data_IF_252297046481
#
_entry.id   IF_252297046481
#
_cell.length_a   1.000
_cell.length_b   1.000
_cell.length_c   1.000
_cell.angle_alpha   90.00
_cell.angle_beta   90.00
_cell.angle_gamma   90.00
#
_symmetry.space_group_name_H-M   'P 1'
#
loop_
_entity.id
_entity.type
_entity.pdbx_description
1 polymer ?
#
# COMPACT_ATOMS: atom_id res chain seq x y z
N UNK A 1 -40.10 -48.38 12.08
CA UNK A 1 -39.08 -46.74 12.37
C UNK A 1 -37.95 -46.36 11.32
N UNK A 2 -37.36 -47.33 10.72
CA UNK A 2 -36.53 -46.82 10.61
C UNK A 2 -36.17 -46.21 8.59
N UNK A 3 -37.27 -46.44 8.35
CA UNK A 3 -37.66 -45.54 6.97
C UNK A 3 -37.32 -44.24 6.88
N UNK A 4 -38.21 -43.92 8.45
CA UNK A 4 -38.68 -42.48 8.31
C UNK A 4 -37.60 -41.49 8.47
N UNK A 5 -36.70 -41.98 9.77
CA UNK A 5 -35.33 -41.87 10.17
C UNK A 5 -34.36 -41.53 8.97
N UNK A 6 -34.16 -42.35 7.86
CA UNK A 6 -33.42 -42.26 6.76
C UNK A 6 -34.44 -41.26 6.30
N UNK A 7 -35.20 -40.71 5.56
CA UNK A 7 -35.80 -39.66 5.10
C UNK A 7 -35.81 -38.15 5.57
N UNK A 8 -35.85 -37.86 6.59
CA UNK A 8 -35.24 -37.05 7.31
C UNK A 8 -34.02 -36.71 6.96
N UNK A 9 -32.92 -37.38 7.39
CA UNK A 9 -31.42 -37.38 7.26
C UNK A 9 -31.24 -36.92 5.84
N UNK A 10 -31.73 -37.70 4.71
CA UNK A 10 -31.57 -37.60 3.30
C UNK A 10 -32.30 -35.95 2.97
N UNK A 11 -32.88 -35.87 3.94
CA UNK A 11 -34.35 -34.05 3.54
C UNK A 11 -33.13 -33.14 4.45
N UNK A 12 -32.59 -33.49 5.20
CA UNK A 12 -31.91 -32.46 5.99
C UNK A 12 -30.22 -32.11 5.51
N UNK A 13 -29.46 -33.17 4.33
CA UNK A 13 -28.65 -33.44 3.80
C UNK A 13 -28.99 -32.39 2.69
N UNK A 14 -29.78 -32.70 2.10
CA UNK A 14 -30.42 -31.66 0.29
C UNK A 14 -30.45 -30.70 1.26
N UNK A 15 -30.87 -29.99 1.97
CA UNK A 15 -31.18 -28.47 2.82
C UNK A 15 -29.76 -27.98 3.00
N UNK A 16 -28.92 -28.63 3.59
CA UNK A 16 -27.74 -28.47 3.48
C UNK A 16 -27.00 -27.88 2.62
N UNK A 17 -27.00 -29.09 1.14
CA UNK A 17 -26.23 -29.05 0.17
C UNK A 17 -26.15 -27.17 -0.56
N UNK A 18 -27.35 -26.64 -0.63
CA UNK A 18 -27.31 -25.51 -1.14
C UNK A 18 -26.67 -24.57 -0.30
N UNK A 19 -26.35 -24.66 1.54
CA UNK A 19 -25.72 -23.57 2.17
C UNK A 19 -24.48 -23.91 1.76
N UNK A 20 -23.87 -25.25 1.31
CA UNK A 20 -22.80 -25.56 0.45
C UNK A 20 -22.06 -24.44 -0.29
N UNK A 21 -23.18 -24.78 -1.34
CA UNK A 21 -23.47 -24.08 -2.76
C UNK A 21 -23.17 -22.64 -2.71
N UNK A 22 -23.40 -21.83 -1.84
CA UNK A 22 -23.66 -20.56 -1.78
C UNK A 22 -22.45 -19.81 -0.96
N UNK A 23 -21.84 -21.17 -0.22
CA UNK A 23 -20.30 -20.63 0.32
C UNK A 23 -19.45 -20.84 -0.56
N UNK A 24 -19.77 -21.32 -1.60
CA UNK A 24 -18.90 -21.39 -3.26
C UNK A 24 -18.92 -20.90 -4.01
N UNK A 25 -20.01 -19.90 -3.61
CA UNK A 25 -20.46 -18.65 -4.86
C UNK A 25 -19.57 -17.66 -4.96
N UNK A 26 -18.57 -17.32 -4.25
CA UNK A 26 -17.93 -16.65 -4.15
C UNK A 26 -16.71 -16.29 -5.23
N UNK A 27 -16.69 -16.35 -6.08
CA UNK A 27 -15.23 -16.32 -7.14
C UNK A 27 -15.56 -15.78 -8.64
N UNK A 28 -16.60 -15.41 -8.57
CA UNK A 28 -16.73 -14.91 -10.23
C UNK A 28 -16.92 -13.48 -10.46
N UNK A 29 -17.58 -12.60 -9.79
CA UNK A 29 -17.66 -10.97 -10.23
C UNK A 29 -16.70 -10.33 -9.49
N UNK A 30 -15.52 -11.27 -8.70
CA UNK A 30 -14.37 -10.27 -7.95
C UNK A 30 -13.17 -9.96 -8.96
N UNK A 31 -12.91 -11.22 -9.75
CA UNK A 31 -11.42 -11.65 -9.99
C UNK A 31 -11.49 -10.44 -11.27
N UNK A 32 -12.35 -10.28 -12.26
CA UNK A 32 -12.30 -9.33 -13.15
C UNK A 32 -12.55 -7.78 -12.88
N UNK A 33 -13.05 -7.51 -11.38
CA UNK A 33 -13.38 -6.56 -11.05
C UNK A 33 -11.92 -5.82 -10.29
N UNK A 34 -11.32 -6.64 -9.72
CA UNK A 34 -9.84 -6.34 -9.20
C UNK A 34 -9.06 -6.44 -10.22
N UNK A 35 -9.04 -6.80 -11.39
CA UNK A 35 -8.15 -7.02 -12.23
C UNK A 35 -7.98 -5.94 -13.13
N UNK A 36 -9.45 -4.98 -13.11
CA UNK A 36 -9.82 -3.63 -14.36
C UNK A 36 -9.42 -2.59 -12.78
N UNK A 37 -9.58 -2.83 -11.54
CA UNK A 37 -9.01 -1.72 -11.05
C UNK A 37 -7.61 -1.78 -10.48
N UNK A 38 -6.93 -2.87 -10.91
CA UNK A 38 -5.56 -2.84 -11.12
C UNK A 38 -4.89 -1.82 -12.25
N UNK A 39 -5.44 -2.39 -13.09
CA UNK A 39 -4.98 -1.99 -14.61
C UNK A 39 -5.57 -0.27 -14.36
N UNK A 40 -6.21 0.12 -13.96
CA UNK A 40 -6.85 1.80 -13.84
C UNK A 40 -5.87 2.38 -12.79
N UNK A 41 -5.57 1.32 -11.72
CA UNK A 41 -4.94 2.50 -10.75
C UNK A 41 -3.40 2.63 -11.60
N UNK A 42 -2.97 1.60 -12.20
CA UNK A 42 -1.13 1.16 -12.76
C UNK A 42 -1.56 3.04 -13.67
N UNK A 43 -2.58 2.12 -14.27
CA UNK A 43 -2.82 3.62 -15.74
C UNK A 43 -2.72 5.04 -15.02
N UNK A 44 -3.42 4.94 -13.67
CA UNK A 44 -3.35 6.65 -13.15
C UNK A 44 -2.16 6.79 -12.51
N UNK A 45 -1.53 6.01 -11.93
CA UNK A 45 -0.02 6.51 -11.39
C UNK A 45 1.03 6.71 -12.32
N UNK A 46 1.03 5.87 -13.34
CA UNK A 46 1.72 5.97 -14.35
C UNK A 46 1.53 7.56 -15.18
N UNK A 47 0.40 8.05 -14.91
CA UNK A 47 -0.19 9.33 -16.04
C UNK A 47 0.07 10.57 -15.08
N UNK A 48 -0.23 10.83 -13.34
CA UNK A 48 0.10 11.57 -12.53
C UNK A 48 1.84 11.52 -12.32
N UNK A 49 2.47 10.57 -12.61
CA UNK A 49 4.10 10.37 -12.68
C UNK A 49 4.62 11.46 -13.32
N UNK A 50 3.96 11.06 -14.70
CA UNK A 50 4.49 11.65 -15.85
C UNK A 50 4.35 12.89 -15.90
N UNK A 51 3.21 13.33 -15.29
CA UNK A 51 2.62 14.72 -15.14
C UNK A 51 3.75 15.19 -14.02
N UNK A 52 4.08 14.74 -12.91
CA UNK A 52 4.42 15.42 -12.07
C UNK A 52 5.83 15.23 -12.33
N UNK A 53 6.74 14.55 -12.91
CA UNK A 53 8.23 14.84 -13.70
C UNK A 53 8.00 16.18 -14.64
N UNK A 54 6.77 16.33 -15.61
CA UNK A 54 6.74 17.11 -16.39
C UNK A 54 6.68 18.53 -15.83
N UNK A 55 6.22 18.62 -14.62
CA UNK A 55 5.92 20.02 -14.27
C UNK A 55 7.21 19.92 -13.04
N UNK A 56 7.58 19.32 -12.15
CA UNK A 56 9.15 19.15 -11.86
C UNK A 56 10.45 19.64 -12.76
N UNK A 57 10.65 19.25 -13.98
CA UNK A 57 11.33 19.33 -14.50
C UNK A 57 11.14 21.09 -15.26
N UNK A 58 10.20 21.21 -15.46
CA UNK A 58 9.65 22.65 -15.86
C UNK A 58 10.44 23.30 -14.82
N UNK A 59 10.18 23.53 -13.38
CA UNK A 59 10.54 24.03 -12.20
C UNK A 59 12.24 24.29 -11.94
N UNK A 60 12.91 23.27 -12.85
CA UNK A 60 14.21 23.27 -12.79
C UNK A 60 14.62 22.02 -11.52
N UNK A 61 13.04 21.39 -10.84
CA UNK A 61 13.92 19.95 -9.81
C UNK A 61 14.06 18.93 -10.72
N UNK A 62 14.52 18.26 -9.93
CA UNK A 62 14.84 16.47 -10.10
C UNK A 62 13.30 16.15 -10.53
N UNK A 63 13.50 15.29 -11.90
CA UNK A 63 11.99 15.09 -12.24
C UNK A 63 11.36 14.02 -11.36
N UNK A 64 11.72 12.92 -11.03
CA UNK A 64 11.85 12.22 -9.92
C UNK A 64 11.06 12.35 -8.11
N UNK A 65 11.69 13.58 -8.15
CA UNK A 65 11.03 14.30 -6.79
C UNK A 65 9.36 14.71 -7.65
N UNK A 66 9.79 15.05 -8.64
CA UNK A 66 7.84 15.09 -9.13
C UNK A 66 7.34 13.93 -9.48
N UNK A 67 7.57 13.14 -9.19
CA UNK A 67 6.95 11.82 -9.39
C UNK A 67 6.68 11.28 -8.34
N UNK A 68 7.57 11.03 -7.57
CA UNK A 68 7.22 10.99 -6.18
C UNK A 68 6.19 11.70 -5.19
N UNK A 69 6.03 13.42 -5.26
CA UNK A 69 5.35 14.07 -4.76
C UNK A 69 3.71 13.77 -5.64
N UNK A 70 3.95 13.30 -7.03
CA UNK A 70 2.44 13.06 -7.37
C UNK A 70 1.95 11.69 -6.90
N UNK A 71 2.77 10.54 -6.19
CA UNK A 71 2.29 9.78 -5.78
C UNK A 71 1.81 9.83 -4.52
N UNK A 72 2.27 10.56 -3.73
CA UNK A 72 2.01 11.15 -2.30
C UNK A 72 0.48 11.62 -2.64
N UNK A 73 0.25 13.02 -3.55
CA UNK A 73 -0.82 13.83 -3.77
C UNK A 73 -1.63 12.16 -3.98
N UNK A 74 -1.46 11.54 -4.90
CA UNK A 74 -2.77 10.48 -5.10
C UNK A 74 -2.94 9.30 -3.82
N UNK A 75 -2.08 9.21 -3.03
CA UNK A 75 -2.14 8.20 -1.97
C UNK A 75 -3.36 8.09 -0.87
N UNK A 76 -3.54 7.22 -0.69
CA UNK A 76 -5.08 7.09 0.29
C UNK A 76 -5.27 7.99 1.33
N UNK A 77 -4.07 8.52 1.70
CA UNK A 77 -4.39 9.63 2.99
C UNK A 77 -4.39 10.98 2.12
N UNK A 78 -4.46 11.38 0.99
CA UNK A 78 -4.71 12.36 0.43
C UNK A 78 -5.92 12.08 -0.33
N UNK A 79 -5.22 12.25 -1.88
CA UNK A 79 -6.38 12.62 -3.44
C UNK A 79 -7.20 11.19 -3.39
N UNK A 80 -6.25 10.25 -3.07
CA UNK A 80 -6.80 8.44 -3.53
C UNK A 80 -7.96 8.16 -2.41
N UNK A 81 -8.02 8.24 -1.13
CA UNK A 81 -8.81 8.15 -0.53
C UNK A 81 -10.58 8.96 -1.00
N UNK A 82 -10.41 9.88 -1.58
CA UNK A 82 -11.49 10.47 -1.86
C UNK A 82 -12.38 9.87 -2.55
N UNK A 83 -13.93 9.25 -2.53
CA UNK A 83 -14.63 8.81 -3.22
C UNK A 83 -15.40 9.23 -4.44
N UNK A 84 -15.39 8.68 -5.53
CA UNK A 84 -15.90 9.27 -6.75
C UNK A 84 -17.31 8.46 -7.25
N UNK A 85 -17.84 9.02 -8.61
CA UNK A 85 -18.61 7.98 -9.70
C UNK A 85 -18.51 6.36 -10.17
N UNK A 86 -18.73 5.44 -9.47
CA UNK A 86 -17.66 4.22 -9.48
C UNK A 86 -17.23 3.73 -8.55
N UNK A 87 -16.35 4.47 -7.80
CA UNK A 87 -15.04 4.04 -6.58
C UNK A 87 -15.59 4.68 -5.17
N UNK A 88 -16.34 4.18 -4.92
CA UNK A 88 -17.55 5.14 -3.22
C UNK A 88 -16.29 5.01 -2.25
N UNK A 89 -15.36 4.26 -2.19
CA UNK A 89 -14.25 3.81 -1.09
C UNK A 89 -12.91 5.02 -1.74
N UNK A 90 -12.89 5.39 -2.80
CA UNK A 90 -11.50 6.19 -3.74
C UNK A 90 -10.53 4.87 -4.41
N UNK A 91 -10.51 5.45 -5.38
CA UNK A 91 -9.32 4.85 -6.31
C UNK A 91 -8.27 3.86 -5.65
N UNK A 92 -8.20 4.30 -4.69
CA UNK A 92 -6.40 4.22 -3.68
C UNK A 92 -6.71 3.74 -2.25
N UNK A 93 -8.11 3.74 -2.12
CA UNK A 93 -8.55 3.30 -0.78
C UNK A 93 -7.49 2.55 0.12
N UNK A 94 -7.59 2.53 1.72
CA UNK A 94 -6.68 1.59 2.29
C UNK A 94 -7.98 0.73 2.13
N UNK A 95 -7.51 -0.56 2.71
CA UNK A 95 -8.01 -1.85 2.44
C UNK A 95 -7.63 -2.68 3.60
N UNK A 96 -8.54 -3.36 4.74
CA UNK A 96 -8.09 -4.17 5.78
C UNK A 96 -6.89 -3.51 6.30
N UNK A 97 -6.66 -2.09 6.98
CA UNK A 97 -5.65 -1.83 7.18
C UNK A 97 -4.42 -1.38 6.44
N UNK A 98 -4.25 -2.11 5.52
CA UNK A 98 -3.17 -1.83 4.05
C UNK A 98 -3.53 -0.62 3.72
N UNK A 99 -2.46 -0.23 3.11
CA UNK A 99 -2.26 1.03 2.24
C UNK A 99 -3.10 1.02 0.47
N UNK A 100 -2.59 0.16 0.42
CA UNK A 100 -2.51 -0.62 -1.17
C UNK A 100 -3.32 -2.29 -1.47
N UNK A 101 -4.13 -1.73 -2.42
CA UNK A 101 -4.71 -3.41 -2.53
C UNK A 101 -3.63 -4.26 -2.49
N UNK A 102 -4.02 -5.94 -2.69
CA UNK A 102 -3.03 -6.91 -2.83
C UNK A 102 -1.97 -6.98 -3.76
N UNK A 103 -2.85 -6.55 -4.92
CA UNK A 103 -2.26 -6.82 -6.47
C UNK A 103 -1.52 -5.70 -6.67
N UNK A 104 -1.90 -4.53 -6.20
CA UNK A 104 -0.46 -3.22 -6.39
C UNK A 104 0.50 -2.89 -5.00
N UNK A 105 -0.06 -3.97 -3.93
CA UNK A 105 1.48 -4.07 -3.33
C UNK A 105 2.26 -5.46 -3.52
N UNK A 106 1.80 -6.30 -4.21
CA UNK A 106 2.76 -7.12 -5.03
C UNK A 106 3.97 -6.58 -5.92
N UNK A 107 3.22 -5.52 -7.03
CA UNK A 107 3.54 -4.44 -8.18
C UNK A 107 4.80 -3.96 -7.81
N UNK A 108 4.23 -3.37 -6.73
CA UNK A 108 5.30 -2.15 -5.66
C UNK A 108 6.06 -3.06 -5.25
N UNK A 109 6.07 -4.11 -5.29
CA UNK A 109 7.09 -4.86 -4.24
C UNK A 109 7.94 -5.40 -5.56
N UNK A 110 7.58 -5.60 -6.59
CA UNK A 110 8.18 -6.00 -8.07
C UNK A 110 9.25 -4.75 -8.54
N UNK A 111 8.37 -3.58 -8.28
CA UNK A 111 9.08 -2.36 -8.70
C UNK A 111 10.21 -1.64 -7.79
N UNK A 112 9.84 -1.97 -6.39
CA UNK A 112 11.25 -1.79 -5.62
C UNK A 112 12.24 -2.48 -5.90
N UNK A 113 12.06 -3.80 -6.20
CA UNK A 113 13.56 -5.09 -6.33
C UNK A 113 14.10 -4.52 -7.57
N UNK A 114 13.16 -3.87 -8.94
CA UNK A 114 13.79 -3.41 -9.62
C UNK A 114 14.54 -2.21 -9.67
N UNK A 115 13.80 -1.03 -9.12
CA UNK A 115 14.82 0.14 -9.15
C UNK A 115 15.79 -0.23 -7.69
N UNK A 116 15.99 -0.64 -7.05
CA UNK A 116 17.07 -1.32 -5.83
C UNK A 116 17.67 -1.72 -7.03
N UNK A 117 17.55 -3.07 -7.27
CA UNK A 117 18.46 -3.65 -8.42
C UNK A 117 19.11 -2.56 -10.03
N UNK A 118 18.76 -2.01 -10.11
CA UNK A 118 19.10 -0.63 -11.27
C UNK A 118 19.85 0.40 -10.38
N UNK A 119 19.54 0.76 -9.11
CA UNK A 119 20.33 1.47 -7.89
C UNK A 119 21.94 0.68 -8.32
N UNK A 120 21.32 -0.51 -7.65
CA UNK A 120 22.75 -1.25 -7.55
C UNK A 120 23.62 -1.94 -8.77
N UNK A 121 23.43 -1.52 -9.80
CA UNK A 121 24.25 -2.44 -11.17
C UNK A 121 24.88 -1.07 -11.62
N UNK A 122 24.25 0.93 -11.38
CA UNK A 122 24.39 2.19 -11.33
C UNK A 122 25.82 2.29 -10.53
N UNK A 123 25.99 1.48 -9.60
CA UNK A 123 26.89 1.56 -8.46
C UNK A 123 28.36 1.70 -8.48
N UNK A 124 29.14 2.41 -8.14
CA UNK A 124 30.44 1.97 -8.14
C UNK A 124 30.81 1.49 -7.32
N UNK A 125 31.20 -0.21 -7.19
CA UNK A 125 31.65 -0.67 -6.00
C UNK A 125 32.74 -0.67 -5.25
N UNK A 126 33.81 -0.05 -6.05
CA UNK A 126 35.32 0.12 -5.48
C UNK A 126 35.18 2.06 -4.83
N UNK A 127 34.37 2.62 -5.56
CA UNK A 127 33.86 3.59 -4.80
C UNK A 127 32.97 3.60 -3.23
N UNK A 128 31.64 2.52 -3.34
CA UNK A 128 31.85 2.69 -2.30
C UNK A 128 32.18 2.13 -1.24
N UNK A 129 33.00 0.67 -1.96
CA UNK A 129 34.04 0.21 -0.73
C UNK A 129 34.95 1.45 0.23
N UNK A 130 35.01 2.43 -0.24
CA UNK A 130 36.24 3.36 -0.31
C UNK A 130 35.78 4.03 0.63
N UNK A 131 34.09 4.15 0.74
CA UNK A 131 33.79 5.25 1.80
C UNK A 131 32.82 4.69 2.10
N UNK A 132 32.80 3.36 2.39
CA UNK A 132 31.41 2.85 3.21
C UNK A 132 31.51 2.85 4.29
N UNK A 133 32.59 3.08 5.22
CA UNK A 133 32.60 3.69 6.72
C UNK A 133 31.85 5.15 6.88
N UNK A 134 32.00 5.96 6.11
CA UNK A 134 31.23 7.32 5.98
C UNK A 134 29.91 7.49 6.07
N UNK A 135 29.67 6.64 5.02
CA UNK A 135 28.64 6.39 4.05
C UNK A 135 27.92 5.62 4.78
N UNK A 136 27.99 5.03 5.48
CA UNK A 136 27.09 4.21 6.48
C UNK A 136 27.04 4.64 8.03
N UNK A 137 27.90 5.50 8.34
CA UNK A 137 27.78 6.17 9.79
C UNK A 137 26.33 7.69 9.12
N UNK A 138 26.59 8.07 8.31
CA UNK A 138 25.78 8.99 7.67
C UNK A 138 24.71 8.74 7.19
N UNK A 139 24.29 7.27 6.26
CA UNK A 139 22.66 6.35 6.22
C UNK A 139 22.57 5.78 7.44
N UNK A 140 23.21 5.47 8.45
CA UNK A 140 22.68 5.07 9.52
C UNK A 140 21.99 6.07 10.75
N UNK A 141 23.33 6.95 10.80
CA UNK A 141 23.06 8.34 11.41
C UNK A 141 21.53 9.56 11.08
N UNK A 142 21.39 9.29 10.11
CA UNK A 142 20.26 10.01 8.97
C UNK A 142 19.00 9.28 9.41
N UNK A 143 19.22 7.88 9.00
CA UNK A 143 17.88 7.06 9.43
C UNK A 143 17.34 6.87 10.98
N UNK A 144 18.08 6.81 11.30
CA UNK A 144 18.02 7.21 13.41
C UNK A 144 17.23 8.59 13.36
N UNK A 145 17.97 9.46 13.02
CA UNK A 145 17.73 10.92 13.27
C UNK A 145 16.64 11.52 12.72
N UNK A 146 16.45 10.93 11.52
CA UNK A 146 15.01 10.86 10.57
C UNK A 146 13.69 10.73 11.54
N UNK A 147 13.96 8.68 12.06
CA UNK A 147 12.95 8.28 12.69
C UNK A 147 13.02 8.54 14.13
N UNK A 148 13.67 9.07 14.99
CA UNK A 148 13.72 9.89 16.19
C UNK A 148 12.84 11.40 16.34
N UNK A 149 12.90 12.27 15.22
CA UNK A 149 12.11 13.37 14.73
C UNK A 149 10.98 12.87 14.39
N UNK A 150 10.70 12.47 13.50
CA UNK A 150 9.29 11.47 13.37
C UNK A 150 8.21 11.17 14.48
N UNK A 151 8.90 10.69 15.21
CA UNK A 151 8.23 9.79 16.63
C UNK A 151 8.19 11.09 17.88
N UNK A 152 9.25 12.12 17.41
CA UNK A 152 8.94 13.17 18.35
C UNK A 152 7.78 13.87 17.62
N UNK A 153 7.58 14.44 16.71
CA UNK A 153 6.27 15.12 15.48
C UNK A 153 5.33 14.20 16.11
N UNK A 154 5.36 12.61 15.96
CA UNK A 154 4.19 12.17 16.41
C UNK A 154 3.59 12.66 18.11
N UNK A 155 4.71 12.32 18.93
CA UNK A 155 4.25 12.56 19.96
C UNK A 155 3.67 14.09 20.44
N UNK A 156 4.29 15.32 19.74
CA UNK A 156 3.88 16.19 19.92
C UNK A 156 2.52 16.54 19.41
N UNK A 157 2.02 16.17 18.30
CA UNK A 157 0.64 16.36 17.39
C UNK A 157 -0.43 14.99 18.43
N UNK A 158 0.49 14.45 18.90
CA UNK A 158 -1.04 12.89 19.55
C UNK A 158 -2.11 12.95 19.33
N UNK A 159 -2.20 14.42 20.65
CA UNK A 159 -3.97 14.71 20.84
C UNK A 159 -4.38 15.27 19.67
N UNK A 160 -3.83 15.94 19.06
CA UNK A 160 -4.42 16.05 17.37
C UNK A 160 -4.95 15.16 16.46
N UNK A 161 -3.87 14.25 16.55
CA UNK A 161 -3.74 13.07 15.55
C UNK A 161 -4.33 11.70 15.75
N UNK A 162 -4.05 11.13 17.05
CA UNK A 162 -4.40 10.16 17.66
C UNK A 162 -5.44 10.42 18.76
N UNK A 163 -5.59 11.50 19.42
CA UNK A 163 -7.26 11.80 20.27
C UNK A 163 -6.33 11.39 21.39
N UNK A 164 -5.12 10.77 21.65
CA UNK A 164 -4.69 10.28 22.71
C UNK A 164 -3.15 10.90 23.11
N UNK A 165 -2.80 11.50 24.31
CA UNK A 165 -0.98 11.49 24.68
C UNK A 165 -0.41 9.90 24.20
N UNK A 166 0.60 10.23 23.26
CA UNK A 166 1.58 8.81 23.33
C UNK A 166 2.75 8.86 23.59
N UNK A 167 2.97 7.66 24.32
CA UNK A 167 4.58 7.66 24.41
C UNK A 167 5.43 7.62 23.55
N UNK A 168 6.58 7.99 23.44
CA UNK A 168 7.60 8.33 22.07
C UNK A 168 7.82 6.64 21.80
N UNK A 169 8.08 5.55 22.78
CA UNK A 169 8.23 4.30 22.23
C UNK A 169 6.82 3.78 21.87
N UNK A 170 5.47 4.30 21.98
CA UNK A 170 4.12 3.62 21.53
C UNK A 170 4.16 3.13 20.28
N UNK A 171 3.53 1.93 19.92
CA UNK A 171 3.71 1.84 18.27
C UNK A 171 3.35 3.01 17.51
N UNK A 172 2.11 3.86 17.89
CA UNK A 172 1.54 4.51 16.94
C UNK A 172 2.66 5.54 16.79
N UNK A 173 3.06 6.12 17.35
CA UNK A 173 4.30 7.05 17.72
C UNK A 173 5.69 6.49 16.29
N UNK A 174 5.96 5.32 16.38
CA UNK A 174 7.40 4.67 15.70
C UNK A 174 6.87 4.59 14.30
N UNK A 175 5.56 3.96 14.16
CA UNK A 175 5.40 3.49 12.50
C UNK A 175 4.09 3.74 12.33
N UNK A 176 3.40 5.25 12.60
CA UNK A 176 2.54 6.07 11.81
C UNK A 176 2.65 7.29 11.67
#
# INVERSE_FOLDING_TARGET
MHRGRLLLLVAAAIALLPAAAWASTGGGEGMTHRMMTLVLQVGVILFVAKLGNLLFEKLGLPGALGELAAGIAIGPYALGGLGFYGFPGGLFATVEGAALSPELQGLAAIAAIVLLFEAGLETDLKLLMRYAVVGGIVGLGGMVASFFVGAAAVKLFATAVVGEPVSLFAPPALFL
#
